data_IF_711309345642
#
_entry.id   IF_711309345642
#
_cell.length_a   1.000
_cell.length_b   1.000
_cell.length_c   1.000
_cell.angle_alpha   90.00
_cell.angle_beta   90.00
_cell.angle_gamma   90.00
#
_symmetry.space_group_name_H-M   'P 1'
#
loop_
_entity.id
_entity.type
_entity.pdbx_description
1 polymer ?
#
# COMPACT_ATOMS: atom_id res chain seq x y z
N UNK A 1 0.36 10.00 29.46
CA UNK A 1 -0.59 10.09 28.61
C UNK A 1 0.28 10.64 27.39
N UNK A 2 0.75 9.74 26.08
CA UNK A 2 1.48 11.12 24.94
C UNK A 2 0.07 11.85 23.81
N UNK A 3 1.08 13.29 24.50
CA UNK A 3 0.49 13.95 23.70
C UNK A 3 0.82 14.15 21.86
N UNK A 4 -0.50 13.21 21.34
CA UNK A 4 -0.33 13.58 19.42
C UNK A 4 -0.19 15.02 19.16
N UNK A 5 0.59 15.54 18.65
CA UNK A 5 0.08 16.79 17.43
C UNK A 5 -0.23 16.60 16.39
N UNK A 6 -0.99 16.90 15.54
CA UNK A 6 -1.22 17.02 13.88
C UNK A 6 -1.34 18.54 13.09
N UNK A 7 -0.82 18.81 12.39
CA UNK A 7 -1.14 19.94 11.88
C UNK A 7 -1.71 19.54 10.03
N UNK A 8 -2.33 21.04 10.23
CA UNK A 8 -2.84 21.05 8.43
C UNK A 8 -2.26 22.21 8.01
N UNK A 9 -1.65 21.40 6.74
CA UNK A 9 -1.07 22.65 5.92
C UNK A 9 -1.77 22.68 4.13
N UNK A 10 -2.38 23.52 3.74
CA UNK A 10 -1.79 23.59 2.27
C UNK A 10 -0.77 23.92 1.92
N UNK A 11 -0.80 23.39 0.65
CA UNK A 11 0.56 23.19 -0.78
C UNK A 11 0.07 24.07 -1.50
N UNK A 12 0.64 24.78 -1.92
CA UNK A 12 0.55 25.67 -3.11
C UNK A 12 1.56 25.58 -4.31
N UNK A 13 1.55 24.00 -5.57
CA UNK A 13 3.25 23.86 -6.02
C UNK A 13 2.49 24.69 -7.13
N UNK A 14 4.10 24.73 -7.62
CA UNK A 14 4.37 25.71 -8.99
C UNK A 14 4.38 24.45 -10.06
N UNK A 15 3.81 24.36 -11.46
CA UNK A 15 3.69 23.57 -12.34
C UNK A 15 4.71 22.47 -12.93
N UNK A 16 5.90 22.93 -12.70
CA UNK A 16 6.79 21.75 -12.67
C UNK A 16 6.23 21.12 -11.38
N UNK A 17 5.98 20.91 -10.21
CA UNK A 17 5.26 20.62 -8.62
C UNK A 17 4.12 20.16 -9.16
N UNK A 18 3.42 20.24 -9.32
CA UNK A 18 1.36 20.02 -10.24
C UNK A 18 2.26 18.73 -10.97
N UNK A 19 2.86 18.90 -12.70
CA UNK A 19 3.44 17.52 -13.45
C UNK A 19 4.27 16.43 -12.24
N UNK A 20 5.22 16.67 -11.38
CA UNK A 20 5.77 15.49 -10.53
C UNK A 20 4.86 14.92 -9.83
N UNK A 21 3.65 15.83 -9.22
CA UNK A 21 3.13 14.72 -8.45
C UNK A 21 2.02 14.28 -8.99
N UNK A 22 1.43 14.84 -10.34
CA UNK A 22 0.22 13.91 -11.12
C UNK A 22 1.07 12.88 -11.59
N UNK A 23 2.20 12.80 -12.26
CA UNK A 23 3.46 11.71 -12.37
C UNK A 23 3.51 10.80 -11.56
N UNK A 24 4.10 10.77 -10.30
CA UNK A 24 3.96 10.24 -9.18
C UNK A 24 2.48 9.14 -8.72
N UNK A 25 1.84 10.19 -8.71
CA UNK A 25 0.01 9.47 -8.45
C UNK A 25 -0.22 8.27 -9.24
N UNK A 26 0.16 8.78 -10.79
CA UNK A 26 -0.17 7.84 -11.58
C UNK A 26 0.49 6.69 -11.60
N UNK A 27 2.24 6.67 -11.48
CA UNK A 27 3.01 5.94 -11.82
C UNK A 27 2.52 4.85 -10.53
N UNK A 28 2.17 5.14 -9.20
CA UNK A 28 2.08 4.42 -8.13
C UNK A 28 1.01 3.55 -8.40
N UNK A 29 -0.25 4.79 -9.14
CA UNK A 29 -1.32 3.50 -9.19
C UNK A 29 -1.37 2.81 -10.55
N UNK A 30 -0.51 2.64 -11.35
CA UNK A 30 -0.20 1.88 -11.99
C UNK A 30 0.51 1.05 -12.02
N UNK A 31 1.44 0.84 -11.11
CA UNK A 31 1.95 -0.26 -10.32
C UNK A 31 1.26 -1.06 -9.57
N UNK A 32 0.46 -0.44 -8.61
CA UNK A 32 -0.33 -0.83 -7.72
C UNK A 32 -1.35 -1.81 -8.26
N UNK A 33 -2.07 -0.99 -9.60
CA UNK A 33 -3.26 -1.94 -9.95
C UNK A 33 -2.30 -3.17 -11.19
N UNK A 34 -1.43 -3.16 -11.81
CA UNK A 34 -0.50 -4.20 -12.44
C UNK A 34 -0.45 -4.87 -11.30
N UNK A 35 0.12 -4.96 -10.33
CA UNK A 35 0.25 -6.31 -8.82
C UNK A 35 -0.83 -6.72 -8.36
N UNK A 36 -2.04 -5.70 -7.93
CA UNK A 36 -3.20 -6.08 -8.32
C UNK A 36 -4.07 -7.42 -8.88
N UNK A 37 -3.73 -6.78 -10.18
CA UNK A 37 -4.13 -7.67 -11.33
C UNK A 37 -3.42 -9.23 -11.31
N UNK A 38 -2.00 -9.21 -11.43
CA UNK A 38 -1.18 -10.23 -10.92
C UNK A 38 -1.24 -11.15 -9.51
N UNK A 39 -2.13 -10.38 -8.64
CA UNK A 39 -2.01 -11.19 -7.24
C UNK A 39 -3.08 -12.24 -7.43
N UNK A 40 -3.89 -11.81 -8.18
CA UNK A 40 -5.43 -12.46 -8.63
C UNK A 40 -5.27 -13.33 -9.03
N UNK A 41 -4.13 -13.35 -10.07
CA UNK A 41 -3.87 -14.42 -11.06
C UNK A 41 -3.19 -15.70 -10.11
N UNK A 42 -2.26 -15.11 -9.29
CA UNK A 42 -0.96 -16.15 -8.47
C UNK A 42 -2.12 -16.85 -7.64
N UNK A 43 -3.18 -16.28 -7.20
CA UNK A 43 -4.05 -16.74 -6.14
C UNK A 43 -5.08 -17.89 -6.96
N UNK A 44 -5.73 -17.30 -7.69
CA UNK A 44 -6.63 -18.61 -8.39
C UNK A 44 -5.76 -19.75 -8.97
N UNK A 45 -4.54 -19.43 -9.14
CA UNK A 45 -3.60 -20.73 -9.71
C UNK A 45 -3.42 -21.40 -8.39
N UNK A 46 -2.47 -20.32 -7.13
CA UNK A 46 -1.54 -21.22 -6.38
C UNK A 46 -2.57 -21.48 -4.67
N UNK A 47 -3.65 -20.33 -4.97
CA UNK A 47 -4.04 -20.54 -3.18
C UNK A 47 -3.76 -19.37 -2.61
N UNK A 48 -2.47 -19.05 -2.94
CA UNK A 48 -1.30 -17.26 -2.43
C UNK A 48 -0.90 -16.78 -2.81
N UNK A 49 -1.26 -15.26 -2.19
CA UNK A 49 -0.66 -14.04 -2.56
C UNK A 49 0.89 -13.79 -3.02
N UNK A 50 1.45 -12.70 -3.94
CA UNK A 50 2.29 -12.26 -4.09
C UNK A 50 3.07 -11.97 -2.59
N UNK A 51 4.65 -11.85 -2.87
CA UNK A 51 5.45 -11.43 -1.71
C UNK A 51 5.56 -10.19 -2.25
N UNK A 52 6.22 -9.30 -0.91
CA UNK A 52 6.79 -8.01 -1.34
C UNK A 52 8.14 -8.15 -2.12
N UNK A 53 8.96 -9.28 -1.60
CA UNK A 53 9.80 -9.64 -2.52
C UNK A 53 9.91 -10.05 -4.13
N UNK A 54 8.82 -10.61 -3.95
CA UNK A 54 8.66 -11.02 -5.47
C UNK A 54 8.21 -9.90 -6.60
N UNK A 55 7.44 -9.24 -5.95
CA UNK A 55 6.89 -7.82 -6.43
C UNK A 55 8.05 -6.77 -7.08
N UNK A 56 8.62 -6.50 -5.81
CA UNK A 56 9.96 -5.23 -5.67
C UNK A 56 10.99 -6.26 -6.83
N UNK A 57 11.37 -7.40 -6.90
CA UNK A 57 12.00 -7.57 -8.20
C UNK A 57 11.90 -7.64 -9.49
N UNK A 58 10.79 -7.86 -9.61
CA UNK A 58 10.06 -7.27 -10.62
C UNK A 58 10.00 -5.99 -11.67
N UNK A 59 9.98 -5.03 -10.48
CA UNK A 59 9.74 -3.38 -10.98
C UNK A 59 10.79 -2.92 -11.61
N UNK A 60 12.17 -3.18 -11.84
CA UNK A 60 13.28 -3.05 -12.74
C UNK A 60 12.83 -3.38 -13.91
N UNK A 61 12.35 -4.81 -14.19
CA UNK A 61 12.38 -5.05 -15.49
C UNK A 61 10.36 -3.96 -16.27
N UNK A 62 9.81 -4.28 -15.14
CA UNK A 62 8.58 -3.12 -15.77
C UNK A 62 9.07 -1.72 -16.12
N UNK A 63 9.85 -0.99 -15.44
CA UNK A 63 11.17 0.43 -15.75
C UNK A 63 11.45 0.28 -17.46
N UNK A 64 12.10 -0.71 -17.70
CA UNK A 64 12.94 -0.95 -18.54
C UNK A 64 11.51 -0.98 -19.83
N UNK A 65 10.70 -1.46 -19.89
CA UNK A 65 9.42 -1.91 -20.07
C UNK A 65 8.55 -0.23 -21.17
N UNK A 66 8.51 0.16 -19.13
CA UNK A 66 7.66 1.80 -19.39
C UNK A 66 8.71 2.53 -19.05
N UNK A 67 9.68 3.61 -19.86
CA UNK A 67 10.04 4.49 -19.64
C UNK A 67 10.01 5.40 -18.56
N UNK A 68 8.41 5.70 -18.64
CA UNK A 68 8.00 6.92 -17.89
C UNK A 68 7.90 6.45 -16.59
N UNK A 69 8.01 5.36 -15.74
CA UNK A 69 8.17 5.09 -14.29
C UNK A 69 9.89 5.20 -14.06
N UNK A 70 10.49 5.91 -14.58
CA UNK A 70 11.95 6.37 -14.67
C UNK A 70 11.37 7.81 -13.99
N UNK A 71 10.57 8.33 -14.70
CA UNK A 71 10.74 9.79 -14.34
C UNK A 71 10.02 10.33 -13.12
N UNK A 72 9.81 9.42 -11.90
CA UNK A 72 9.17 9.48 -10.52
C UNK A 72 10.61 8.60 -9.58
N UNK A 73 10.83 9.33 -8.09
CA UNK A 73 11.06 8.48 -7.27
C UNK A 73 10.51 7.69 -7.18
N UNK A 74 11.90 6.57 -7.25
CA UNK A 74 11.73 4.91 -6.93
C UNK A 74 10.65 4.32 -5.58
N UNK A 75 10.80 5.22 -4.59
CA UNK A 75 10.63 5.14 -3.62
C UNK A 75 9.21 4.54 -3.32
N UNK A 76 8.63 6.24 -4.23
CA UNK A 76 6.92 6.19 -4.76
C UNK A 76 6.47 4.67 -5.24
N UNK A 77 7.47 4.28 -6.34
CA UNK A 77 7.02 3.17 -6.96
C UNK A 77 7.00 1.68 -6.11
N UNK A 78 7.99 1.73 -5.42
CA UNK A 78 8.13 0.31 -4.63
C UNK A 78 7.29 0.47 -3.14
N UNK A 79 6.79 1.55 -2.71
CA UNK A 79 6.00 1.41 -1.90
C UNK A 79 4.55 1.26 -2.27
N UNK A 80 4.22 1.46 -3.30
CA UNK A 80 3.24 1.06 -3.83
C UNK A 80 2.32 -0.54 -3.89
N UNK A 81 3.97 -0.83 -4.24
CA UNK A 81 3.63 -2.75 -3.62
C UNK A 81 3.86 -3.11 -2.21
N UNK A 82 4.39 -2.50 -1.59
CA UNK A 82 4.36 -2.61 -0.28
C UNK A 82 3.36 -3.36 0.66
N UNK A 83 2.18 -2.75 0.19
CA UNK A 83 1.02 -2.71 0.91
C UNK A 83 0.46 -3.17 0.67
N UNK A 84 0.39 -4.06 -0.72
CA UNK A 84 -0.87 -4.25 -1.81
C UNK A 84 -2.10 -4.96 -0.67
N UNK A 85 -1.98 -6.16 0.01
CA UNK A 85 -2.78 -6.78 0.78
C UNK A 85 -3.85 -5.82 2.01
N UNK A 86 -2.79 -4.53 2.33
CA UNK A 86 -3.68 -3.70 3.15
C UNK A 86 -5.45 -3.79 2.67
N UNK A 87 -5.56 -3.67 1.49
CA UNK A 87 -7.14 -2.82 1.07
C UNK A 87 -7.59 -4.32 1.43
N UNK A 88 -7.05 -5.37 1.38
CA UNK A 88 -7.70 -6.79 1.29
C UNK A 88 -7.97 -7.73 2.58
N UNK A 89 -7.50 -7.03 3.47
CA UNK A 89 -6.65 -7.29 5.14
C UNK A 89 -8.01 -6.64 5.94
N UNK A 90 -8.92 -7.31 7.16
CA UNK A 90 -9.66 -7.11 8.17
C UNK A 90 -9.42 -6.43 9.15
N UNK A 91 -9.46 -5.04 9.45
CA UNK A 91 -8.55 -4.66 10.29
C UNK A 91 -8.39 -4.69 11.25
N UNK A 92 -9.81 -5.81 11.69
CA UNK A 92 -10.10 -6.18 13.42
C UNK A 92 -9.63 -7.46 13.25
N UNK A 93 -9.50 -8.97 12.16
CA UNK A 93 -9.05 -9.99 12.79
C UNK A 93 -8.12 -10.57 11.90
N UNK A 94 -7.59 -9.68 10.56
CA UNK A 94 -6.43 -10.03 9.66
C UNK A 94 -7.66 -11.19 8.35
N UNK A 95 -8.10 -11.64 9.28
CA UNK A 95 -9.08 -12.18 8.05
C UNK A 95 -8.68 -11.36 6.04
N UNK A 96 -7.98 -11.92 5.17
CA UNK A 96 -8.40 -11.88 4.13
C UNK A 96 -9.52 -12.11 3.27
N UNK A 97 -10.31 -10.81 2.91
CA UNK A 97 -11.46 -11.08 2.30
C UNK A 97 -11.15 -11.16 0.70
N UNK A 98 -11.31 -11.97 0.28
CA UNK A 98 -10.93 -12.47 -1.46
C UNK A 98 -12.03 -11.81 -2.65
N UNK A 99 -12.71 -11.25 -2.31
CA UNK A 99 -13.85 -10.69 -3.01
C UNK A 99 -13.88 -8.96 -3.17
N UNK A 100 -12.98 -8.20 -2.22
CA UNK A 100 -12.36 -7.08 -1.94
C UNK A 100 -11.30 -6.86 -2.69
N UNK A 101 -11.59 -6.93 -4.05
CA UNK A 101 -10.54 -7.00 -5.42
C UNK A 101 -11.57 -5.85 -6.57
N UNK A 102 -12.96 -5.92 -6.32
CA UNK A 102 -13.34 -5.29 -7.49
C UNK A 102 -13.29 -4.25 -7.26
N UNK A 103 -12.52 -3.12 -8.14
CA UNK A 103 -12.48 -1.54 -7.17
C UNK A 103 -14.05 -0.72 -7.11
N UNK A 104 -15.03 -1.24 -7.63
CA UNK A 104 -16.61 -0.65 -7.09
C UNK A 104 -16.96 -1.02 -6.02
N UNK A 105 -16.33 -2.53 -5.25
CA UNK A 105 -16.93 -2.36 -3.97
C UNK A 105 -16.78 -1.63 -2.42
N UNK A 106 -17.33 -0.85 -2.51
CA UNK A 106 -16.67 0.39 -1.54
C UNK A 106 -16.99 -0.34 0.25
N UNK A 107 -18.41 -0.87 -0.05
CA UNK A 107 -18.53 -1.84 1.65
C UNK A 107 -18.54 -3.17 1.61
N UNK A 108 -17.67 -4.11 2.71
CA UNK A 108 -17.63 -5.20 3.27
C UNK A 108 -18.25 -5.66 4.52
N UNK A 109 -18.60 -6.83 5.19
CA UNK A 109 -19.21 -6.98 6.33
C UNK A 109 -17.75 -8.39 6.24
N UNK A 110 -16.69 -8.77 7.11
CA UNK A 110 -15.68 -9.56 7.26
C UNK A 110 -16.38 -10.54 7.60
N UNK A 111 -16.36 -11.91 6.67
CA UNK A 111 -16.94 -13.09 7.11
C UNK A 111 -16.55 -13.95 8.05
N UNK A 112 -14.94 -13.72 8.25
CA UNK A 112 -14.91 -13.87 9.42
C UNK A 112 -15.38 -13.51 11.08
N UNK A 113 -15.37 -12.24 11.28
CA UNK A 113 -15.77 -11.95 12.09
C UNK A 113 -16.70 -10.46 12.38
N UNK A 114 -17.65 -10.52 11.41
CA UNK A 114 -18.61 -10.12 11.11
C UNK A 114 -18.82 -8.54 11.56
N UNK A 115 -17.60 -8.03 11.20
CA UNK A 115 -17.20 -6.60 11.38
C UNK A 115 -17.31 -5.72 9.92
N UNK A 116 -18.22 -4.73 9.74
CA UNK A 116 -18.55 -3.91 8.40
C UNK A 116 -17.53 -3.04 8.63
N UNK A 117 -17.10 -2.45 7.23
CA UNK A 117 -16.01 -2.15 6.80
C UNK A 117 -16.50 -0.97 5.42
N UNK A 118 -16.33 0.22 5.52
CA UNK A 118 -15.83 0.93 3.94
C UNK A 118 -14.58 0.57 3.95
N UNK A 119 -14.33 -0.17 2.54
CA UNK A 119 -12.95 -0.02 2.31
C UNK A 119 -11.72 0.69 2.12
N UNK A 120 -11.30 1.82 1.95
CA UNK A 120 -10.36 3.14 2.22
C UNK A 120 -10.35 3.12 3.48
N UNK A 121 -11.32 3.35 4.39
CA UNK A 121 -10.94 3.78 5.87
C UNK A 121 -10.47 2.02 6.32
N UNK A 122 -10.88 1.09 6.26
CA UNK A 122 -10.14 -0.16 6.69
C UNK A 122 -8.69 -0.20 6.15
N UNK A 123 -8.59 0.32 4.94
CA UNK A 123 -7.00 0.06 4.02
C UNK A 123 -6.06 0.77 5.28
N UNK A 124 -6.71 2.62 5.37
CA UNK A 124 -5.97 3.63 6.46
C UNK A 124 -5.69 2.97 7.49
N UNK A 125 -7.01 2.13 7.78
CA UNK A 125 -6.63 1.38 9.46
C UNK A 125 -5.48 0.40 9.82
N UNK A 126 -5.40 -0.52 8.28
CA UNK A 126 -3.95 -1.58 8.40
C UNK A 126 -2.84 -0.65 7.70
N UNK A 127 -2.84 0.40 7.07
CA UNK A 127 -1.50 1.31 7.03
C UNK A 127 -1.31 1.80 8.60
N UNK A 128 -1.86 2.13 9.44
CA UNK A 128 -1.84 2.86 10.39
C UNK A 128 -1.09 1.84 11.08
N UNK A 129 -1.48 0.70 11.74
CA UNK A 129 -1.31 -0.32 12.48
C UNK A 129 -0.09 -0.86 11.90
N UNK A 130 0.43 -1.13 10.36
CA UNK A 130 1.47 -1.41 10.16
C UNK A 130 2.78 -0.22 10.74
N UNK A 131 2.39 0.79 10.39
CA UNK A 131 2.88 1.65 10.91
C UNK A 131 3.50 1.97 12.44
N UNK A 132 2.71 1.79 13.53
CA UNK A 132 2.32 1.65 14.41
C UNK A 132 3.39 0.12 15.00
N UNK A 133 3.34 -0.60 14.08
CA UNK A 133 4.34 -2.04 14.92
C UNK A 133 5.30 -1.87 13.87
N UNK A 134 5.79 -0.85 13.01
CA UNK A 134 7.38 -0.41 12.41
C UNK A 134 8.02 -0.21 13.76
N UNK A 135 7.01 1.48 14.25
CA UNK A 135 7.61 2.05 15.07
C UNK A 135 7.76 1.34 16.60
N UNK A 136 6.99 0.75 17.10
CA UNK A 136 7.41 0.04 18.24
C UNK A 136 8.35 -1.27 18.02
N UNK A 137 8.56 -1.47 16.55
CA UNK A 137 10.34 -2.55 16.44
C UNK A 137 11.51 -2.17 16.09
N UNK A 138 11.49 -0.51 15.95
CA UNK A 138 12.15 0.20 15.86
C UNK A 138 12.99 0.76 17.02
N UNK A 139 11.99 0.70 18.42
CA UNK A 139 12.60 1.40 19.59
C UNK A 139 13.30 -0.27 20.29
N UNK A 140 13.33 -1.44 19.78
CA UNK A 140 14.05 -2.44 20.27
C UNK A 140 15.87 -2.63 19.73
N UNK A 141 15.88 -1.67 18.83
CA UNK A 141 17.11 -1.36 18.35
C UNK A 141 18.27 -0.57 18.53
N UNK A 142 18.37 0.15 19.59
CA UNK A 142 18.99 0.89 19.64
C UNK A 142 19.91 1.74 20.98
N UNK A 143 19.83 0.38 21.80
CA UNK A 143 20.82 1.02 22.89
C UNK A 143 21.94 -0.53 22.68
N UNK A 144 22.99 0.05 21.79
CA UNK A 144 24.01 -0.34 21.51
C UNK A 144 25.20 1.18 21.99
N UNK A 145 25.37 1.38 23.09
CA UNK A 145 26.47 2.50 23.27
C UNK A 145 27.43 2.83 22.30
N UNK A 146 28.36 3.82 22.64
CA UNK A 146 29.88 4.34 22.02
C UNK A 146 30.90 2.82 22.71
#
# INVERSE_FOLDING_TARGET
MKKHKSYKFRIYPNKEQEILIAKTIGCSRFIFNHFLVKWDESYKTTGKGLSYGSCSKEIPMLKDTFDWLKEVDSTSVQTSVKHLASSQLCSSCGHQHKDVKHLGLREWTCPSCGIHHDRDVNAGLNLKQEAERILASSTVGTTGLA
#
